data_IF_597288014084
#
_entry.id   IF_597288014084
#
_cell.length_a   1.000
_cell.length_b   1.000
_cell.length_c   1.000
_cell.angle_alpha   90.00
_cell.angle_beta   90.00
_cell.angle_gamma   90.00
#
_symmetry.space_group_name_H-M   'P 1'
#
loop_
_entity.id
_entity.type
_entity.pdbx_description
1 polymer ?
#
# COMPACT_ATOMS: atom_id res chain seq x y z
N UNK A 1 -54.07 -17.36 2.49
CA UNK A 1 -54.62 -16.64 3.54
C UNK A 1 -53.92 -15.82 4.30
N UNK A 2 -54.34 -14.80 4.17
CA UNK A 2 -53.41 -13.18 4.71
C UNK A 2 -54.34 -12.71 6.47
N UNK A 3 -53.31 -12.38 6.88
CA UNK A 3 -53.61 -11.37 7.80
C UNK A 3 -54.98 -11.20 9.01
N UNK A 4 -54.24 -11.79 10.12
CA UNK A 4 -55.15 -11.74 11.34
C UNK A 4 -54.49 -11.09 12.93
N UNK A 5 -53.38 -11.09 12.90
CA UNK A 5 -52.79 -10.54 13.65
C UNK A 5 -51.94 -9.35 14.14
N UNK A 6 -52.42 -8.59 13.32
CA UNK A 6 -51.83 -6.95 13.28
C UNK A 6 -52.86 -5.71 13.87
N UNK A 7 -53.92 -6.58 14.45
CA UNK A 7 -54.94 -5.27 14.55
C UNK A 7 -55.24 -5.22 16.24
N UNK A 8 -54.84 -6.52 17.07
CA UNK A 8 -55.21 -6.42 18.49
C UNK A 8 -54.36 -5.35 19.22
N UNK A 9 -53.56 -4.58 18.65
CA UNK A 9 -52.27 -4.03 19.60
C UNK A 9 -52.73 -2.83 19.93
N UNK A 10 -53.73 -2.05 19.28
CA UNK A 10 -54.15 -0.43 19.30
C UNK A 10 -55.38 -0.18 20.36
N UNK A 11 -55.92 -0.83 20.95
CA UNK A 11 -57.29 -0.70 21.57
C UNK A 11 -57.17 -0.54 23.23
N UNK A 12 -56.23 -0.45 23.49
CA UNK A 12 -55.75 -0.33 25.24
C UNK A 12 -55.16 0.74 25.78
N UNK A 13 -55.04 2.11 25.16
CA UNK A 13 -54.85 3.40 25.92
C UNK A 13 -55.66 4.38 25.69
N UNK A 14 -56.61 4.20 26.57
CA UNK A 14 -57.74 5.21 26.93
C UNK A 14 -56.57 6.83 27.32
N UNK A 15 -57.85 7.94 26.43
CA UNK A 15 -57.30 9.90 27.25
C UNK A 15 -56.63 9.76 28.34
N UNK A 16 -55.68 9.94 29.03
CA UNK A 16 -55.19 11.41 29.71
C UNK A 16 -53.94 11.84 30.04
N UNK A 17 -54.36 13.04 29.41
CA UNK A 17 -53.27 14.75 29.68
C UNK A 17 -51.93 14.35 29.88
N UNK A 18 -51.47 15.44 29.25
CA UNK A 18 -50.19 16.26 29.12
C UNK A 18 -49.30 16.15 30.11
N UNK A 19 -47.93 15.56 29.97
CA UNK A 19 -47.09 15.81 30.57
C UNK A 19 -45.74 16.07 29.43
N UNK A 20 -45.56 17.00 28.93
CA UNK A 20 -44.52 17.40 28.35
C UNK A 20 -43.10 17.01 28.40
N UNK A 21 -42.51 15.92 28.33
CA UNK A 21 -41.29 15.68 28.62
C UNK A 21 -40.46 15.53 27.31
N UNK A 22 -39.53 16.73 27.44
CA UNK A 22 -38.62 16.76 26.09
C UNK A 22 -37.59 15.38 25.93
N UNK A 23 -38.28 14.72 25.11
CA UNK A 23 -37.34 13.76 24.37
C UNK A 23 -36.14 14.29 23.93
N UNK A 24 -34.88 14.20 24.50
CA UNK A 24 -33.26 14.62 24.61
C UNK A 24 -33.48 12.99 23.67
N UNK A 25 -33.39 13.12 22.68
CA UNK A 25 -32.74 12.27 20.96
C UNK A 25 -31.32 12.62 20.86
N UNK A 26 -31.12 12.06 21.86
CA UNK A 26 -29.27 11.54 22.53
C UNK A 26 -29.37 10.75 20.63
N UNK A 27 -28.90 11.77 19.62
CA UNK A 27 -28.56 11.22 18.57
C UNK A 27 -27.13 10.39 19.34
N UNK A 28 -26.83 9.14 19.45
CA UNK A 28 -25.84 8.24 19.35
C UNK A 28 -25.96 8.29 17.59
N UNK A 29 -24.41 9.04 17.17
CA UNK A 29 -23.80 8.88 16.28
C UNK A 29 -23.16 7.18 15.86
N UNK A 30 -23.52 6.15 15.44
CA UNK A 30 -23.22 5.51 15.44
C UNK A 30 -21.62 5.99 14.48
N UNK A 31 -20.53 5.73 15.10
CA UNK A 31 -19.47 5.45 14.61
C UNK A 31 -19.57 4.72 13.62
N UNK A 32 -19.33 4.61 12.46
CA UNK A 32 -19.08 3.50 11.15
C UNK A 32 -18.18 2.84 11.69
N UNK A 33 -17.87 1.51 12.06
CA UNK A 33 -16.65 1.41 12.32
C UNK A 33 -16.16 0.89 11.03
N UNK A 34 -15.11 1.72 10.77
CA UNK A 34 -13.94 1.30 9.78
C UNK A 34 -13.78 -0.10 9.70
N UNK A 35 -14.03 -0.81 8.25
CA UNK A 35 -13.70 -1.79 8.19
C UNK A 35 -11.90 -2.51 8.07
N UNK A 36 -11.36 -2.88 8.84
CA UNK A 36 -10.22 -2.55 7.78
C UNK A 36 -9.50 -3.34 7.24
N UNK A 37 -8.29 -3.35 5.95
CA UNK A 37 -8.00 -4.26 5.46
C UNK A 37 -7.85 -5.57 5.88
N UNK A 38 -6.78 -6.43 5.25
CA UNK A 38 -6.69 -7.82 6.07
C UNK A 38 -4.75 -7.38 6.20
N UNK A 39 -4.45 -6.30 5.22
CA UNK A 39 -3.12 -5.41 5.72
C UNK A 39 -3.04 -5.00 6.73
N UNK A 40 -3.82 -3.91 6.86
CA UNK A 40 -4.48 -3.33 7.89
C UNK A 40 -4.40 -4.15 9.19
N UNK A 41 -5.18 -5.23 9.20
CA UNK A 41 -5.12 -6.24 10.20
C UNK A 41 -4.23 -6.64 10.79
N UNK A 42 -3.29 -7.35 9.80
CA UNK A 42 -1.91 -7.58 9.87
C UNK A 42 -1.28 -6.52 10.52
N UNK A 43 -1.05 -5.37 10.50
CA UNK A 43 -0.02 -4.45 10.75
C UNK A 43 -0.53 -4.31 11.82
N UNK A 44 -1.64 -3.59 11.99
CA UNK A 44 -2.44 -3.58 13.56
C UNK A 44 -1.94 -5.01 14.49
N UNK A 45 -2.01 -5.63 14.61
CA UNK A 45 -2.00 -7.17 15.22
C UNK A 45 -0.47 -7.12 15.55
N UNK A 46 0.50 -7.20 14.34
CA UNK A 46 1.98 -7.73 14.10
C UNK A 46 2.70 -6.74 14.25
N UNK A 47 2.22 -5.51 14.11
CA UNK A 47 3.33 -4.12 13.78
C UNK A 47 3.85 -4.05 15.08
N UNK A 48 5.19 -3.48 15.06
CA UNK A 48 5.81 -2.77 16.51
C UNK A 48 6.10 -1.31 16.04
N UNK A 49 5.54 -0.76 16.71
CA UNK A 49 5.68 1.11 16.77
C UNK A 49 6.73 1.73 17.17
N UNK A 50 7.77 2.08 16.93
CA UNK A 50 8.85 2.87 17.90
C UNK A 50 9.36 4.12 17.44
N UNK A 51 9.67 4.84 18.44
CA UNK A 51 10.13 6.49 18.26
C UNK A 51 11.02 6.92 16.98
N UNK A 52 10.66 7.97 16.69
CA UNK A 52 11.10 8.08 15.55
C UNK A 52 10.46 8.00 14.04
N UNK A 53 8.84 7.67 14.09
CA UNK A 53 8.17 6.96 13.69
C UNK A 53 8.50 6.14 12.58
N UNK A 54 9.26 4.86 12.83
CA UNK A 54 9.27 3.41 12.95
C UNK A 54 8.21 2.57 12.82
N UNK A 55 7.87 1.81 12.31
CA UNK A 55 7.17 1.25 11.82
C UNK A 55 7.61 -0.23 11.58
N UNK A 56 7.53 -1.17 12.65
CA UNK A 56 8.78 -2.24 12.56
C UNK A 56 7.51 -3.62 11.95
N UNK A 57 8.03 -4.13 10.75
CA UNK A 57 6.91 -5.27 10.29
C UNK A 57 7.75 -5.95 9.83
N UNK A 58 8.99 -6.43 10.29
CA UNK A 58 9.65 -7.70 9.93
C UNK A 58 9.49 -8.81 10.46
N UNK A 59 9.04 -9.37 10.87
CA UNK A 59 8.56 -10.67 11.47
C UNK A 59 7.49 -11.11 10.41
N UNK A 60 6.63 -10.51 9.57
CA UNK A 60 6.05 -10.73 8.08
C UNK A 60 5.99 -10.38 6.96
N UNK A 61 6.88 -9.40 6.57
CA UNK A 61 7.13 -8.55 5.22
C UNK A 61 8.68 -8.24 4.86
N UNK A 62 8.97 -7.92 5.85
CA UNK A 62 10.77 -7.69 5.03
C UNK A 62 11.56 -7.78 5.49
N UNK A 63 11.78 -9.21 6.75
CA UNK A 63 12.91 -9.66 7.16
C UNK A 63 12.68 -10.74 7.04
N UNK A 64 11.79 -11.25 7.66
CA UNK A 64 10.85 -12.99 7.68
C UNK A 64 9.51 -12.43 6.51
N UNK A 65 9.06 -13.52 5.94
CA UNK A 65 8.08 -13.26 5.24
C UNK A 65 7.15 -14.32 5.23
N UNK A 66 6.07 -13.83 5.20
CA UNK A 66 4.74 -14.46 5.44
C UNK A 66 4.15 -15.14 4.32
N UNK A 67 4.54 -15.98 4.03
CA UNK A 67 4.63 -16.73 2.28
C UNK A 67 2.56 -16.54 2.13
N UNK A 68 1.64 -16.86 3.16
CA UNK A 68 0.23 -16.66 2.68
C UNK A 68 0.14 -15.23 2.28
N UNK A 69 0.40 -14.55 3.26
CA UNK A 69 0.55 -12.46 3.06
C UNK A 69 0.86 -12.50 2.07
N UNK A 70 2.29 -13.01 1.62
CA UNK A 70 2.62 -12.41 0.17
C UNK A 70 1.96 -12.84 -0.89
N UNK A 71 1.52 -13.93 -1.35
CA UNK A 71 -0.05 -14.63 -2.24
C UNK A 71 -0.92 -13.26 -2.34
N UNK A 72 -1.46 -13.29 -1.06
CA UNK A 72 -2.55 -12.14 -0.69
C UNK A 72 -2.43 -11.15 -0.96
N UNK A 73 -1.27 -10.14 -1.10
CA UNK A 73 -0.76 -8.63 -1.86
C UNK A 73 -0.63 -8.91 -3.10
N UNK A 74 0.19 -10.13 -3.84
CA UNK A 74 0.29 -10.35 -5.08
C UNK A 74 -0.76 -10.44 -6.19
N UNK A 75 -1.81 -11.38 -5.30
CA UNK A 75 -3.94 -11.38 -6.06
C UNK A 75 -4.49 -9.90 -5.31
N UNK A 76 -3.64 -8.71 -4.86
CA UNK A 76 -4.58 -7.69 -4.77
C UNK A 76 -3.64 -6.61 -5.34
N UNK A 77 -2.26 -7.04 -5.72
CA UNK A 77 -2.34 -6.39 -6.61
C UNK A 77 -2.48 -6.39 -8.19
N UNK A 78 -2.32 -7.53 -8.78
CA UNK A 78 -3.38 -8.26 -9.63
C UNK A 78 -4.36 -7.64 -10.27
N UNK A 79 -5.60 -7.58 -8.53
CA UNK A 79 -6.74 -7.09 -8.93
C UNK A 79 -6.80 -5.79 -9.57
N UNK A 80 -5.83 -4.76 -8.61
CA UNK A 80 -6.01 -3.21 -8.48
C UNK A 80 -5.78 -2.80 -10.12
N UNK A 81 -4.48 -3.52 -10.50
CA UNK A 81 -4.38 -3.29 -12.27
C UNK A 81 -4.70 -4.00 -13.13
N UNK A 82 -5.65 -5.39 -13.12
CA UNK A 82 -5.79 -5.98 -13.75
C UNK A 82 -6.40 -5.47 -15.17
N UNK A 83 -6.65 -3.90 -15.60
CA UNK A 83 -6.95 -3.16 -16.52
C UNK A 83 -5.97 -2.76 -17.14
N UNK A 84 -4.67 -3.16 -16.83
CA UNK A 84 -3.02 -2.65 -17.66
C UNK A 84 -2.50 -3.61 -18.33
N UNK A 85 -1.86 -3.55 -18.80
CA UNK A 85 -1.08 -4.39 -19.84
C UNK A 85 0.32 -4.64 -19.27
N UNK A 86 0.53 -4.95 -18.35
CA UNK A 86 1.69 -5.39 -17.50
C UNK A 86 2.61 -6.26 -17.80
N UNK A 87 3.47 -5.95 -18.69
CA UNK A 87 4.57 -7.39 -19.12
C UNK A 87 6.15 -7.56 -18.54
N UNK A 88 6.07 -6.63 -17.67
CA UNK A 88 7.47 -6.75 -16.38
C UNK A 88 7.10 -6.15 -15.17
N UNK A 89 6.85 -6.49 -13.86
CA UNK A 89 7.44 -5.97 -13.24
C UNK A 89 9.09 -5.77 -12.10
N UNK A 90 9.18 -4.34 -11.89
CA UNK A 90 10.19 -3.61 -11.43
C UNK A 90 10.02 -3.43 -10.01
N UNK A 91 11.41 -3.36 -9.30
CA UNK A 91 11.61 -3.63 -8.02
C UNK A 91 12.60 -2.70 -7.47
N UNK A 92 12.87 -2.88 -6.60
CA UNK A 92 14.06 -2.14 -5.63
C UNK A 92 14.63 -3.63 -4.62
N UNK A 93 15.95 -3.77 -4.46
CA UNK A 93 16.47 -4.77 -3.36
C UNK A 93 16.62 -3.64 -2.15
N UNK A 94 16.50 -4.60 -0.85
CA UNK A 94 16.03 -6.17 -0.63
C UNK A 94 15.09 -6.50 -0.34
N UNK A 95 14.33 -5.91 0.04
CA UNK A 95 12.96 -6.56 0.47
C UNK A 95 11.77 -6.29 -0.33
N UNK A 96 11.68 -5.13 -1.03
CA UNK A 96 10.93 -5.30 -2.83
C UNK A 96 10.82 -6.50 -3.20
N UNK A 97 11.50 -7.42 -3.23
CA UNK A 97 12.38 -8.44 -4.83
C UNK A 97 11.18 -9.49 -3.93
N UNK A 98 11.00 -10.02 -2.71
CA UNK A 98 9.86 -11.16 -2.40
C UNK A 98 8.40 -10.59 -2.60
N UNK A 99 7.67 -9.19 -2.39
CA UNK A 99 6.70 -9.11 -2.91
C UNK A 99 6.70 -9.46 -4.54
N UNK A 100 7.52 -8.31 -5.16
CA UNK A 100 7.70 -8.47 -6.47
C UNK A 100 6.94 -9.39 -7.40
N UNK A 101 8.14 -10.79 -6.52
CA UNK A 101 8.18 -12.17 -7.16
C UNK A 101 6.61 -12.44 -6.87
N UNK A 102 5.66 -12.78 -6.13
CA UNK A 102 4.40 -12.94 -5.62
C UNK A 102 3.52 -12.10 -6.62
N UNK A 103 4.31 -10.70 -7.26
CA UNK A 103 2.95 -9.42 -7.84
C UNK A 103 3.02 -10.52 -9.40
N UNK A 104 4.58 -10.62 -9.54
CA UNK A 104 4.84 -11.24 -10.87
C UNK A 104 4.38 -12.34 -11.22
N UNK A 105 4.26 -13.58 -10.67
CA UNK A 105 3.89 -14.61 -10.34
C UNK A 105 1.78 -14.79 -10.88
N UNK A 106 1.60 -13.75 -10.32
CA UNK A 106 -0.05 -13.81 -10.56
C UNK A 106 -0.17 -12.68 -11.74
N UNK A 107 0.66 -11.96 -12.60
CA UNK A 107 0.37 -11.50 -13.48
C UNK A 107 0.96 -12.59 -15.02
N UNK A 108 1.71 -13.47 -14.53
CA UNK A 108 2.27 -14.55 -15.24
C UNK A 108 3.87 -14.17 -15.71
N UNK A 109 4.24 -12.60 -15.75
CA UNK A 109 5.55 -12.14 -16.01
C UNK A 109 6.40 -11.93 -15.60
N UNK A 110 7.97 -11.72 -15.84
CA UNK A 110 9.18 -11.83 -15.41
C UNK A 110 9.33 -10.77 -14.44
N UNK A 111 10.02 -10.05 -13.75
CA UNK A 111 10.55 -8.94 -12.57
C UNK A 111 12.05 -9.03 -12.95
N UNK A 112 12.27 -8.13 -12.46
CA UNK A 112 13.40 -6.97 -12.42
C UNK A 112 13.53 -6.40 -11.11
N UNK A 113 15.03 -6.19 -10.66
CA UNK A 113 15.18 -5.79 -9.43
C UNK A 113 16.44 -4.96 -9.79
N UNK A 114 16.11 -3.80 -9.42
CA UNK A 114 17.29 -2.53 -9.35
C UNK A 114 18.48 -3.21 -8.21
N UNK A 115 19.54 -2.61 -8.06
CA UNK A 115 20.69 -2.91 -6.99
C UNK A 115 21.15 -1.69 -6.85
N UNK A 116 21.56 -1.70 -5.13
CA UNK A 116 22.26 -0.68 -4.78
C UNK A 116 23.26 -0.85 -4.78
N UNK A 117 24.37 -1.34 -5.93
CA UNK A 117 25.36 -1.61 -5.79
C UNK A 117 26.02 -2.22 -7.16
N UNK A 118 27.05 -1.69 -8.12
CA UNK A 118 27.15 -2.74 -9.24
C UNK A 118 28.00 -3.61 -8.84
N UNK A 119 27.90 -5.40 -8.71
CA UNK A 119 28.37 -5.95 -8.75
C UNK A 119 29.30 -6.73 -9.39
N UNK A 120 30.76 -7.18 -9.30
CA UNK A 120 30.97 -7.81 -10.33
C UNK A 120 30.77 -8.74 -11.41
N UNK A 121 29.57 -9.30 -10.97
CA UNK A 121 28.80 -9.71 -12.26
C UNK A 121 27.81 -9.59 -13.12
N UNK A 122 27.95 -8.05 -12.88
CA UNK A 122 27.31 -7.24 -13.93
C UNK A 122 27.84 -6.87 -15.35
N UNK A 123 27.78 -7.11 -16.24
CA UNK A 123 28.20 -6.85 -17.16
C UNK A 123 27.44 -5.99 -18.28
N UNK A 124 28.33 -5.04 -19.07
CA UNK A 124 27.41 -4.50 -20.15
C UNK A 124 26.98 -2.84 -19.50
N UNK A 125 25.84 -2.36 -20.66
CA UNK A 125 25.41 -1.01 -20.03
C UNK A 125 24.28 -1.28 -19.11
N UNK A 126 24.15 -0.27 -18.28
CA UNK A 126 23.28 -0.08 -17.15
C UNK A 126 22.47 1.16 -17.62
N UNK A 127 21.31 1.03 -16.44
CA UNK A 127 20.74 2.39 -16.30
C UNK A 127 21.27 2.45 -14.91
N UNK A 128 21.28 4.09 -14.41
CA UNK A 128 21.53 4.33 -13.72
C UNK A 128 20.85 5.82 -13.16
N UNK A 129 20.48 5.27 -11.71
CA UNK A 129 19.86 6.78 -11.28
C UNK A 129 20.07 6.62 -9.77
N UNK A 130 20.50 8.32 -8.99
CA UNK A 130 20.22 8.63 -7.83
C UNK A 130 19.69 8.82 -7.25
N UNK A 131 19.74 7.94 -6.19
CA UNK A 131 18.77 7.87 -5.09
C UNK A 131 19.17 8.43 -3.81
N UNK A 132 18.87 10.29 -3.22
CA UNK A 132 19.02 10.61 -2.07
C UNK A 132 18.14 10.01 -0.44
N UNK A 133 19.34 9.14 0.17
CA UNK A 133 18.81 8.76 1.21
C UNK A 133 18.44 9.82 2.49
N UNK A 134 17.14 9.79 3.13
CA UNK A 134 17.47 11.21 3.66
C UNK A 134 17.70 10.75 5.02
N UNK A 135 18.30 9.23 5.69
CA UNK A 135 18.39 8.83 7.01
C UNK A 135 20.46 9.13 6.91
N UNK A 136 20.85 9.13 6.24
CA UNK A 136 22.16 8.96 5.68
C UNK A 136 23.07 9.96 5.13
N UNK A 137 22.14 11.37 4.26
CA UNK A 137 22.47 12.35 3.40
C UNK A 137 23.81 11.53 2.68
N UNK A 138 23.93 10.24 2.07
CA UNK A 138 24.74 9.36 1.40
C UNK A 138 23.90 9.66 0.31
N UNK A 139 24.84 9.35 -1.24
CA UNK A 139 23.64 9.59 -2.45
C UNK A 139 24.23 8.19 -2.86
N UNK A 140 23.10 7.41 -2.55
CA UNK A 140 23.15 5.77 -3.15
C UNK A 140 22.64 5.71 -4.84
N UNK A 141 23.32 5.14 -5.38
CA UNK A 141 23.09 4.34 -6.64
C UNK A 141 22.48 3.40 -7.24
N UNK A 142 20.95 3.46 -8.10
CA UNK A 142 20.32 2.02 -7.86
C UNK A 142 20.90 1.78 -9.80
N UNK A 143 21.00 0.59 -9.83
CA UNK A 143 21.46 0.07 -11.74
C UNK A 143 20.55 -0.86 -11.88
N UNK A 144 20.12 -0.84 -13.26
CA UNK A 144 19.62 -2.22 -13.62
C UNK A 144 20.25 -2.18 -14.74
N UNK A 145 20.38 -3.52 -15.42
CA UNK A 145 21.31 -3.75 -16.99
C UNK A 145 20.04 -3.98 -17.99
N UNK A 146 20.99 -2.98 -18.94
CA UNK A 146 19.63 -2.43 -20.01
C UNK A 146 19.68 -3.64 -20.52
N UNK A 147 20.12 -5.07 -20.80
CA UNK A 147 19.71 -5.98 -21.11
C UNK A 147 17.87 -6.89 -20.96
N UNK A 148 17.86 -6.13 -19.25
CA UNK A 148 16.95 -6.44 -19.19
C UNK A 148 15.46 -5.67 -19.05
N UNK A 149 15.51 -4.45 -19.58
CA UNK A 149 14.78 -2.99 -19.89
C UNK A 149 14.64 -2.27 -20.98
N UNK A 150 13.61 -2.60 -21.72
CA UNK A 150 13.67 -1.71 -22.78
C UNK A 150 12.42 -0.77 -23.10
N UNK A 151 12.43 -0.24 -24.50
CA UNK A 151 11.16 0.79 -24.65
C UNK A 151 9.49 -0.22 -24.70
N UNK A 152 9.76 -1.36 -24.97
CA UNK A 152 8.62 -2.31 -25.00
C UNK A 152 7.99 -2.96 -23.79
N UNK A 153 8.65 -2.82 -22.64
CA UNK A 153 8.00 -3.09 -21.10
C UNK A 153 7.21 -2.26 -21.25
N UNK A 154 5.70 -2.38 -20.29
CA UNK A 154 4.90 -2.35 -19.74
C UNK A 154 5.24 -2.63 -18.65
N UNK A 155 5.39 -1.63 -17.56
CA UNK A 155 6.01 -1.82 -16.21
C UNK A 155 5.10 -1.38 -14.93
N UNK A 156 5.34 -2.46 -14.08
CA UNK A 156 4.12 -2.11 -12.73
C UNK A 156 5.48 -2.03 -11.99
N UNK A 157 5.48 -0.78 -11.51
CA UNK A 157 6.80 -0.37 -10.16
C UNK A 157 6.09 -1.06 -8.98
N UNK A 158 6.68 -2.08 -7.81
CA UNK A 158 6.32 -2.67 -7.13
C UNK A 158 7.11 -2.70 -5.73
N UNK A 159 7.27 -1.98 -4.70
CA UNK A 159 8.00 -1.48 -3.32
C UNK A 159 6.99 -1.70 -2.05
N UNK A 160 7.68 -2.24 -0.92
CA UNK A 160 7.95 -2.36 0.35
C UNK A 160 6.85 -1.79 1.25
N UNK A 161 7.80 -0.24 0.88
CA UNK A 161 7.80 0.96 1.50
C UNK A 161 7.64 2.31 1.09
N UNK A 162 6.65 3.42 1.01
CA UNK A 162 6.75 4.40 0.41
C UNK A 162 6.90 5.37 2.10
N UNK A 163 8.24 6.33 1.87
CA UNK A 163 8.40 7.35 2.89
C UNK A 163 8.65 8.60 2.10
N UNK A 164 9.61 8.79 1.70
CA UNK A 164 10.06 10.29 1.13
C UNK A 164 9.42 10.00 -0.33
N UNK A 165 9.57 8.91 -1.17
CA UNK A 165 9.42 8.88 -2.25
C UNK A 165 10.99 8.48 -3.14
N UNK A 166 12.16 8.88 -2.90
CA UNK A 166 13.64 9.08 -3.29
C UNK A 166 13.72 7.39 -4.07
N UNK A 167 13.06 6.24 -3.44
CA UNK A 167 13.55 4.63 -4.36
C UNK A 167 12.56 4.77 -5.32
N UNK A 168 11.71 5.12 -5.50
CA UNK A 168 10.31 5.04 -6.32
C UNK A 168 10.49 6.24 -7.51
N UNK A 169 11.36 7.49 -7.06
CA UNK A 169 12.06 7.90 -8.11
C UNK A 169 12.94 7.78 -8.89
N UNK A 170 13.78 7.35 -8.45
CA UNK A 170 14.63 6.12 -9.18
C UNK A 170 14.82 5.16 -9.52
N UNK A 171 13.58 4.43 -9.29
CA UNK A 171 13.24 3.60 -10.56
C UNK A 171 12.15 4.02 -11.35
N UNK A 172 11.26 4.84 -11.67
CA UNK A 172 10.79 5.78 -12.66
C UNK A 172 11.80 6.70 -13.19
N UNK A 173 12.79 6.78 -13.16
CA UNK A 173 13.58 8.05 -13.76
C UNK A 173 14.65 6.74 -14.56
N UNK A 174 14.88 5.06 -14.13
CA UNK A 174 15.55 4.29 -14.74
C UNK A 174 14.69 3.65 -16.17
N UNK A 175 13.23 3.49 -15.67
CA UNK A 175 12.17 3.48 -16.41
C UNK A 175 12.42 4.15 -17.50
N UNK A 176 11.71 5.95 -17.08
CA UNK A 176 11.56 6.60 -18.54
C UNK A 176 13.44 6.67 -19.20
N UNK A 177 14.29 6.01 -18.95
CA UNK A 177 15.73 6.67 -19.32
C UNK A 177 15.49 5.01 -20.65
N UNK A 178 15.07 4.20 -20.09
CA UNK A 178 14.93 3.31 -21.01
C UNK A 178 13.44 3.16 -21.88
N UNK A 179 13.43 4.21 -21.85
CA UNK A 179 11.72 4.27 -22.31
C UNK A 179 10.38 3.33 -22.28
N UNK A 180 10.51 2.97 -21.43
CA UNK A 180 9.41 2.14 -20.59
C UNK A 180 8.09 2.94 -20.26
N UNK A 181 7.08 2.09 -20.45
CA UNK A 181 5.91 2.62 -19.77
C UNK A 181 5.70 1.91 -19.01
N UNK A 182 5.04 3.25 -17.50
CA UNK A 182 4.98 2.73 -16.51
C UNK A 182 3.32 2.70 -16.45
N UNK A 183 3.22 1.78 -15.92
CA UNK A 183 1.37 1.40 -15.88
C UNK A 183 0.70 1.49 -14.70
N UNK A 184 1.39 1.73 -13.68
CA UNK A 184 1.23 2.35 -12.05
C UNK A 184 2.86 1.86 -11.19
N UNK A 185 2.35 2.07 -9.88
CA UNK A 185 2.76 1.83 -8.65
C UNK A 185 1.99 1.14 -7.83
N UNK A 186 2.59 0.18 -7.22
CA UNK A 186 2.23 -0.56 -6.26
C UNK A 186 3.20 -0.42 -4.93
N UNK A 187 2.71 -0.13 -4.06
CA UNK A 187 3.08 0.09 -2.23
C UNK A 187 2.55 -0.81 -1.41
N UNK A 188 3.18 -1.31 -0.83
CA UNK A 188 2.31 -1.98 0.39
C UNK A 188 1.78 -1.68 1.82
N UNK A 189 2.96 -0.72 1.75
CA UNK A 189 2.98 0.25 2.98
C UNK A 189 3.33 1.84 2.76
N UNK A 190 2.44 2.26 2.64
CA UNK A 190 2.56 4.07 2.74
C UNK A 190 2.55 4.55 3.90
N UNK A 191 3.58 5.78 4.18
CA UNK A 191 3.70 6.78 5.51
C UNK A 191 2.85 8.30 4.90
N UNK A 192 1.58 8.06 5.17
CA UNK A 192 1.07 8.64 4.79
C UNK A 192 1.02 10.42 5.08
N UNK A 193 1.57 10.56 6.51
CA UNK A 193 2.38 11.19 7.26
C UNK A 193 3.84 12.07 6.32
N UNK A 194 4.39 11.31 5.31
CA UNK A 194 5.02 11.93 4.73
C UNK A 194 5.08 11.83 3.27
N UNK A 195 6.09 12.88 2.63
CA UNK A 195 5.59 13.53 1.52
C UNK A 195 5.48 12.62 0.54
N UNK A 196 6.42 11.71 0.52
CA UNK A 196 6.42 10.45 -0.59
C UNK A 196 4.93 9.75 -2.07
N UNK A 197 4.12 9.98 -1.21
CA UNK A 197 3.08 9.39 -1.73
C UNK A 197 2.48 10.89 -2.73
N UNK A 198 2.24 12.17 -1.88
CA UNK A 198 1.85 13.28 -2.58
C UNK A 198 2.74 13.11 -3.64
N UNK A 199 4.18 13.14 -3.71
CA UNK A 199 4.92 13.77 -4.33
C UNK A 199 4.79 12.66 -6.08
N UNK A 200 4.83 11.44 -5.77
CA UNK A 200 4.54 10.48 -7.05
C UNK A 200 2.95 10.73 -7.32
N UNK A 201 2.27 11.01 -6.51
CA UNK A 201 1.34 11.37 -7.36
C UNK A 201 0.78 12.78 -7.97
N UNK A 202 1.49 13.84 -7.93
CA UNK A 202 1.81 14.92 -8.07
C UNK A 202 2.39 14.82 -9.81
N UNK A 203 3.56 13.81 -9.60
CA UNK A 203 3.88 13.48 -11.01
C UNK A 203 3.21 12.88 -12.04
N UNK A 204 1.92 12.28 -11.56
CA UNK A 204 0.71 12.01 -12.78
C UNK A 204 0.47 10.24 -12.83
N UNK A 205 1.26 9.62 -12.03
CA UNK A 205 1.17 8.39 -11.75
C UNK A 205 0.13 7.89 -11.39
N UNK A 206 -0.49 6.50 -11.10
CA UNK A 206 -1.24 5.93 -11.06
C UNK A 206 -0.38 4.89 -9.75
N UNK A 207 -0.53 5.56 -8.83
CA UNK A 207 -0.57 4.96 -7.13
C UNK A 207 -1.45 4.49 -6.50
N UNK A 208 -1.02 3.05 -6.28
CA UNK A 208 -1.89 2.21 -5.20
C UNK A 208 -0.97 1.74 -3.77
N UNK A 209 -1.60 1.75 -2.84
CA UNK A 209 -0.89 1.75 -1.61
C UNK A 209 -1.74 0.96 -0.99
N UNK A 210 -1.65 -0.46 -0.47
CA UNK A 210 -2.97 -1.67 0.12
C UNK A 210 -2.52 -0.84 1.53
N UNK A 211 -1.85 -0.49 2.28
CA UNK A 211 -2.19 0.50 3.68
C UNK A 211 -1.54 1.68 3.70
N UNK A 212 -2.27 2.37 4.01
CA UNK A 212 -1.80 3.79 4.05
C UNK A 212 -1.51 4.67 5.92
N UNK A 213 -0.55 4.76 6.50
CA UNK A 213 -0.44 5.14 7.82
C UNK A 213 -0.14 6.48 7.73
N UNK A 214 -1.81 6.85 8.57
CA UNK A 214 -1.38 8.27 8.89
C UNK A 214 -0.97 8.56 10.19
N UNK A 215 -1.15 7.88 10.81
CA UNK A 215 -0.01 8.37 12.15
C UNK A 215 -0.05 6.90 13.34
N UNK A 216 0.89 7.17 14.18
CA UNK A 216 1.20 6.00 15.10
C UNK A 216 1.75 6.96 16.53
N UNK A 217 1.65 5.98 17.21
CA UNK A 217 1.96 6.31 18.43
C UNK A 217 2.51 5.31 19.36
N UNK A 218 4.23 6.00 19.40
CA UNK A 218 4.98 4.79 20.38
C UNK A 218 4.60 3.81 21.75
N UNK A 219 3.88 5.30 22.25
CA UNK A 219 3.35 4.87 23.31
C UNK A 219 2.42 3.77 24.00
N UNK A 220 1.19 4.36 23.03
CA UNK A 220 0.26 3.03 23.14
C UNK A 220 0.73 2.26 22.11
N UNK A 221 1.02 2.19 20.90
CA UNK A 221 1.13 0.79 19.89
C UNK A 221 -0.05 1.58 19.16
N UNK A 222 -0.80 2.16 19.31
CA UNK A 222 -1.82 2.76 18.07
C UNK A 222 -1.08 3.14 16.78
N UNK A 223 -1.93 2.48 15.87
CA UNK A 223 -1.78 2.66 14.35
C UNK A 223 -2.85 3.62 13.90
N UNK A 224 -2.87 4.70 13.12
CA UNK A 224 -4.24 5.33 12.53
C UNK A 224 -3.97 4.95 10.73
N UNK A 225 -5.15 4.41 10.04
CA UNK A 225 -5.03 3.91 8.62
C UNK A 225 -5.89 5.09 8.32
N UNK A 226 -5.28 5.06 7.29
CA UNK A 226 -5.89 6.14 5.87
C UNK A 226 -7.39 5.33 5.63
N UNK A 227 -8.17 6.06 5.27
CA UNK A 227 -9.86 5.44 4.50
C UNK A 227 -9.18 5.59 2.91
N UNK A 228 -9.18 4.44 2.25
CA UNK A 228 -9.21 4.43 0.97
C UNK A 228 -10.64 3.82 0.13
#
# INVERSE_FOLDING_TARGET
VKNAESEAYLSFFGKTTDILFPLCYNTIKLQEVRVMNFLEERIARDGIVKPGNVLKVDSFLNHQMDIGLMERIGREFHRRFADKPVTKVLTIEASGIGIACFVAKEFGVPMVFAKKSKSINIEGEMYIAEVESFTHKNKNQIIVSKKFLSAEDHLLIIDDFLANGCALQGLISIAEEAGATIEGLGIVIEKGFQIGGRVIRNLGYRLESLAIVDAMDPETGAITFREQ
#
